data_IF_456589376312
#
_entry.id   IF_456589376312
#
_cell.length_a   1.000
_cell.length_b   1.000
_cell.length_c   1.000
_cell.angle_alpha   90.00
_cell.angle_beta   90.00
_cell.angle_gamma   90.00
#
_symmetry.space_group_name_H-M   'P 1'
#
loop_
_entity.id
_entity.type
_entity.pdbx_description
1 polymer ?
#
# COMPACT_ATOMS: atom_id res chain seq x y z
N UNK A 1 -46.66 14.78 26.30
CA UNK A 1 -46.14 16.10 25.10
C UNK A 1 -44.81 16.41 25.26
N UNK A 2 -44.19 17.05 26.42
CA UNK A 2 -42.55 16.74 26.80
C UNK A 2 -42.04 16.06 26.09
N UNK A 3 -42.06 14.54 25.95
CA UNK A 3 -41.02 13.48 25.97
C UNK A 3 -40.77 13.61 24.07
N UNK A 4 -42.34 13.65 23.63
CA UNK A 4 -41.96 13.97 22.15
C UNK A 4 -40.93 15.08 21.65
N UNK A 5 -41.07 16.40 22.44
CA UNK A 5 -39.75 17.80 21.97
C UNK A 5 -38.35 16.91 22.42
N UNK A 6 -38.30 16.32 23.68
CA UNK A 6 -36.62 15.94 23.86
C UNK A 6 -36.11 15.00 23.08
N UNK A 7 -37.57 13.91 21.74
CA UNK A 7 -37.01 12.72 21.20
C UNK A 7 -36.58 13.50 19.73
N UNK A 8 -37.23 14.82 19.36
CA UNK A 8 -37.06 15.57 18.08
C UNK A 8 -35.74 16.06 18.57
N UNK A 9 -35.30 16.91 19.78
CA UNK A 9 -34.34 17.25 20.13
C UNK A 9 -32.95 16.92 19.90
N UNK A 10 -33.01 15.00 20.33
CA UNK A 10 -31.99 14.49 20.13
C UNK A 10 -32.07 13.96 18.94
N UNK A 11 -32.89 13.72 18.04
CA UNK A 11 -32.45 13.12 16.55
C UNK A 11 -32.16 14.38 15.71
N UNK A 12 -32.35 15.65 16.04
CA UNK A 12 -31.72 16.59 15.75
C UNK A 12 -30.18 16.87 16.22
N UNK A 13 -29.60 16.48 17.06
CA UNK A 13 -28.33 16.53 17.64
C UNK A 13 -27.82 15.45 16.92
N UNK A 14 -28.30 14.04 17.06
CA UNK A 14 -27.48 13.11 16.40
C UNK A 14 -27.41 13.40 15.05
N UNK A 15 -28.59 13.52 14.10
CA UNK A 15 -28.20 14.21 12.74
C UNK A 15 -27.51 15.38 12.58
N UNK A 16 -27.09 16.64 13.45
CA UNK A 16 -25.83 17.15 13.03
C UNK A 16 -24.45 16.31 13.59
N UNK A 17 -24.67 16.11 14.26
CA UNK A 17 -23.37 15.27 14.50
C UNK A 17 -23.09 14.28 13.57
N UNK A 18 -23.63 13.39 12.96
CA UNK A 18 -23.46 12.81 11.67
C UNK A 18 -23.36 14.13 10.23
N UNK A 19 -23.78 14.84 10.41
CA UNK A 19 -23.15 15.87 9.24
C UNK A 19 -21.65 16.62 9.40
N UNK A 20 -21.51 16.80 10.53
CA UNK A 20 -20.37 17.38 10.73
C UNK A 20 -19.69 16.62 10.60
N UNK A 21 -19.66 15.11 10.87
CA UNK A 21 -18.88 13.76 10.82
C UNK A 21 -18.67 13.94 9.22
N UNK A 22 -19.61 13.89 8.27
CA UNK A 22 -19.44 13.79 6.66
C UNK A 22 -19.31 14.93 6.47
N UNK A 23 -19.33 16.19 6.48
CA UNK A 23 -18.46 17.11 6.42
C UNK A 23 -16.76 17.27 6.18
N UNK A 24 -16.21 16.63 7.89
CA UNK A 24 -14.85 16.28 8.23
C UNK A 24 -14.35 15.43 8.06
N UNK A 25 -14.98 14.16 6.40
CA UNK A 25 -14.83 13.07 6.28
C UNK A 25 -14.06 12.31 7.10
N UNK A 26 -15.41 12.04 8.42
CA UNK A 26 -14.81 11.24 9.69
C UNK A 26 -15.72 10.16 9.67
N UNK A 27 -16.36 9.99 8.84
CA UNK A 27 -17.63 8.83 8.28
C UNK A 27 -16.65 7.32 8.46
N UNK A 28 -16.99 6.51 9.57
CA UNK A 28 -16.31 4.93 9.36
C UNK A 28 -16.56 4.67 7.74
N UNK A 29 -15.45 3.98 7.08
CA UNK A 29 -15.53 3.74 5.73
C UNK A 29 -15.13 4.49 4.51
N UNK A 30 -15.10 5.81 4.84
CA UNK A 30 -13.60 6.49 4.21
C UNK A 30 -12.26 6.54 4.52
N UNK A 31 -11.24 5.12 3.85
CA UNK A 31 -10.49 5.28 3.90
C UNK A 31 -9.58 6.15 3.02
N UNK A 32 -8.89 7.01 3.04
CA UNK A 32 -8.03 7.85 2.18
C UNK A 32 -6.80 6.47 1.63
N UNK A 33 -6.85 6.80 0.12
CA UNK A 33 -5.67 6.12 -0.25
C UNK A 33 -4.13 6.81 -0.03
N UNK A 34 -3.62 5.32 1.28
CA UNK A 34 -2.27 5.60 1.22
C UNK A 34 -1.47 6.52 0.06
N UNK A 35 -1.38 5.40 -0.63
CA UNK A 35 -0.79 5.60 -2.03
C UNK A 35 -1.25 6.73 -3.01
N UNK A 36 -1.50 8.28 -2.36
CA UNK A 36 -2.60 8.81 -3.15
C UNK A 36 -1.78 9.54 -4.63
N UNK A 37 -3.10 9.89 -5.42
CA UNK A 37 -2.47 9.74 -7.06
C UNK A 37 -1.28 11.11 -7.17
N UNK A 38 -0.31 10.90 -7.10
CA UNK A 38 1.02 11.44 -7.94
C UNK A 38 1.80 11.06 -6.36
N UNK A 39 2.03 10.27 -5.95
CA UNK A 39 2.90 9.17 -5.15
C UNK A 39 3.42 8.23 -6.51
N UNK A 40 4.44 8.63 -6.72
CA UNK A 40 5.93 8.19 -7.46
C UNK A 40 7.25 7.89 -6.45
N UNK A 41 7.29 6.83 -6.27
CA UNK A 41 8.57 6.61 -5.98
C UNK A 41 9.27 6.02 -6.85
N UNK A 42 10.98 6.96 -7.43
CA UNK A 42 11.33 6.76 -8.30
C UNK A 42 12.93 6.75 -7.86
N UNK A 43 13.78 5.83 -8.48
CA UNK A 43 15.07 5.48 -8.16
C UNK A 43 15.53 4.53 -6.86
N UNK A 44 14.84 3.87 -6.32
CA UNK A 44 14.28 3.20 -5.13
C UNK A 44 15.07 1.06 -5.52
N UNK A 45 15.89 1.15 -4.87
CA UNK A 45 16.20 -0.66 -4.89
C UNK A 45 15.75 -1.34 -4.16
N UNK A 46 15.71 -2.54 -4.75
CA UNK A 46 15.20 -3.70 -3.90
C UNK A 46 16.44 -4.65 -4.12
N UNK A 47 16.99 -5.26 -2.95
CA UNK A 47 18.18 -6.30 -3.20
C UNK A 47 17.71 -7.48 -2.06
N UNK A 48 18.07 -8.70 -2.74
CA UNK A 48 18.06 -9.49 -1.96
C UNK A 48 19.91 -10.49 -2.58
N UNK A 49 20.25 -11.50 -1.27
CA UNK A 49 21.25 -11.88 -0.62
C UNK A 49 21.14 -13.14 -0.05
N UNK A 50 21.34 -14.34 -0.91
CA UNK A 50 21.73 -15.66 -0.35
C UNK A 50 22.81 -16.02 0.24
N UNK A 51 22.80 -16.09 1.26
CA UNK A 51 24.33 -16.49 2.52
C UNK A 51 24.96 -17.61 1.16
N UNK A 52 23.73 -18.30 1.40
CA UNK A 52 24.18 -19.94 0.65
C UNK A 52 25.05 -20.08 -0.46
N UNK A 53 24.25 -20.07 -1.39
CA UNK A 53 24.48 -19.91 -2.69
C UNK A 53 25.35 -18.52 -3.02
N UNK A 54 25.75 -17.25 -2.17
CA UNK A 54 26.50 -15.85 -2.64
C UNK A 54 25.46 -15.35 -3.82
N UNK A 55 24.47 -15.76 -3.49
CA UNK A 55 23.64 -14.98 -4.90
C UNK A 55 22.87 -14.01 -4.55
N UNK A 56 23.07 -12.45 -5.28
CA UNK A 56 22.64 -11.21 -5.25
C UNK A 56 21.76 -10.86 -6.44
N UNK A 57 20.86 -10.91 -6.17
CA UNK A 57 19.65 -10.15 -7.04
C UNK A 57 19.71 -8.82 -6.42
N UNK A 58 19.75 -7.72 -7.20
CA UNK A 58 19.11 -6.58 -7.62
C UNK A 58 18.47 -6.37 -8.18
N UNK A 59 17.10 -5.28 -8.20
CA UNK A 59 15.90 -4.79 -8.56
C UNK A 59 15.15 -3.30 -8.74
N UNK A 60 15.40 -2.56 -9.97
CA UNK A 60 15.08 -1.34 -9.20
C UNK A 60 13.70 -1.05 -9.61
N UNK A 61 12.89 -0.32 -8.93
CA UNK A 61 11.61 -0.46 -8.31
C UNK A 61 11.28 1.20 -8.83
N UNK A 62 10.10 0.95 -9.62
CA UNK A 62 8.96 2.20 -9.72
C UNK A 62 7.58 1.56 -8.96
N UNK A 63 7.08 3.04 -8.64
CA UNK A 63 5.17 2.78 -8.13
C UNK A 63 5.01 3.64 -8.58
N UNK A 64 3.88 3.72 -9.57
CA UNK A 64 2.39 4.42 -10.05
C UNK A 64 1.78 4.49 -9.24
N UNK A 65 1.03 5.17 -8.70
CA UNK A 65 -0.58 5.02 -8.23
C UNK A 65 -1.48 6.12 -8.56
N UNK A 66 -2.79 5.49 -8.70
CA UNK A 66 -3.70 5.79 -8.89
C UNK A 66 -4.84 5.57 -8.29
N UNK A 67 -5.33 6.55 -7.35
CA UNK A 67 -6.37 6.00 -6.71
C UNK A 67 -5.94 4.94 -5.17
N UNK A 68 -7.15 4.14 -5.41
CA UNK A 68 -6.75 2.78 -4.34
C UNK A 68 -5.84 1.90 -4.98
N UNK A 69 -5.25 2.08 -6.17
CA UNK A 69 -4.67 1.02 -6.94
C UNK A 69 -3.26 1.46 -7.52
N UNK A 70 -2.50 0.59 -7.08
CA UNK A 70 -0.97 1.23 -7.55
C UNK A 70 -0.03 -0.11 -8.24
N UNK A 71 0.54 0.44 -9.01
CA UNK A 71 0.91 -0.56 -10.21
C UNK A 71 3.11 -0.69 -9.57
N UNK A 72 2.99 -1.34 -8.88
CA UNK A 72 4.90 -1.39 -9.15
C UNK A 72 5.34 -2.69 -9.77
N UNK A 73 6.30 -1.65 -10.37
CA UNK A 73 7.38 -2.51 -11.52
C UNK A 73 8.65 -2.55 -10.93
N UNK A 74 9.06 -3.92 -11.40
CA UNK A 74 10.14 -4.14 -10.69
C UNK A 74 11.31 -4.75 -11.97
N UNK A 75 12.77 -4.07 -12.39
CA UNK A 75 13.54 -4.35 -13.24
C UNK A 75 14.92 -4.90 -13.29
N UNK A 76 15.79 -5.62 -13.51
CA UNK A 76 16.88 -5.71 -12.92
C UNK A 76 17.67 -5.10 -14.47
N UNK A 77 19.09 -4.12 -12.90
CA UNK A 77 20.10 -3.59 -14.16
C UNK A 77 21.05 -4.57 -14.89
N UNK A 78 21.26 -5.69 -14.23
CA UNK A 78 21.47 -6.71 -14.40
C UNK A 78 21.37 -8.10 -15.73
N UNK A 79 19.88 -7.84 -16.25
CA UNK A 79 19.02 -8.79 -16.57
C UNK A 79 17.88 -7.67 -17.67
N UNK A 80 17.85 -7.31 -18.82
CA UNK A 80 17.02 -6.45 -19.23
C UNK A 80 15.74 -7.51 -19.68
N UNK A 81 15.90 -8.48 -19.69
CA UNK A 81 15.05 -9.41 -20.30
C UNK A 81 13.54 -9.69 -19.00
N UNK A 82 14.32 -9.16 -17.63
CA UNK A 82 13.22 -9.53 -16.12
C UNK A 82 12.64 -8.15 -16.36
N UNK A 83 11.36 -8.08 -16.14
CA UNK A 83 10.36 -7.05 -15.70
C UNK A 83 9.47 -8.05 -14.82
N UNK A 84 9.21 -7.57 -14.32
CA UNK A 84 7.91 -7.76 -13.19
C UNK A 84 6.85 -6.35 -12.51
N UNK A 85 5.68 -6.67 -13.06
CA UNK A 85 4.79 -5.78 -12.61
C UNK A 85 3.39 -6.40 -11.99
N UNK A 86 3.49 -5.79 -10.90
CA UNK A 86 2.69 -6.28 -9.60
C UNK A 86 1.06 -5.04 -9.40
N UNK A 87 0.27 -5.04 -9.19
CA UNK A 87 -1.22 -4.14 -8.78
C UNK A 87 -1.13 -4.48 -7.47
N UNK A 88 -1.09 -3.22 -6.95
CA UNK A 88 -1.40 -3.29 -5.44
C UNK A 88 -2.54 -2.77 -5.22
N UNK A 89 -3.48 -2.96 -5.00
CA UNK A 89 -4.53 -2.92 -4.03
C UNK A 89 -5.05 -2.50 -3.01
N UNK A 90 -5.33 -1.59 -2.40
CA UNK A 90 -5.66 -1.19 -0.77
C UNK A 90 -6.57 -1.75 -0.42
N UNK A 91 -6.87 -2.68 0.40
CA UNK A 91 -7.79 -3.58 1.06
C UNK A 91 -8.57 -2.63 2.08
N UNK A 92 -7.69 -2.68 3.59
CA UNK A 92 -8.13 -2.27 4.68
C UNK A 92 -6.69 -1.62 5.54
N UNK A 93 -7.36 -0.74 6.23
CA UNK A 93 -6.18 -0.18 7.11
C UNK A 93 -6.52 -1.16 8.62
N UNK A 94 -5.23 -1.78 8.89
CA UNK A 94 -4.83 -2.44 10.01
C UNK A 94 -4.30 -1.56 11.25
N UNK A 95 -4.17 -1.72 12.17
CA UNK A 95 -3.59 -0.69 13.61
C UNK A 95 -1.89 -0.54 12.86
N UNK A 96 -2.03 0.70 12.45
CA UNK A 96 -0.28 1.28 11.80
C UNK A 96 -0.02 0.43 10.89
N UNK A 97 -0.78 0.18 10.08
CA UNK A 97 -0.53 -0.21 8.82
C UNK A 97 -1.83 -0.31 7.76
N UNK A 98 -1.33 -0.64 6.71
CA UNK A 98 -2.33 -0.87 5.85
C UNK A 98 -2.14 -2.50 4.87
N UNK A 99 -3.00 -2.85 4.50
CA UNK A 99 -2.94 -4.49 3.71
C UNK A 99 -3.09 -3.96 2.03
N UNK A 100 -2.78 -4.37 1.36
CA UNK A 100 -2.38 -4.52 -0.44
C UNK A 100 -2.95 -5.45 -0.32
N UNK A 101 -3.64 -6.41 -1.17
CA UNK A 101 -3.89 -7.41 -2.31
C UNK A 101 -2.94 -7.27 -3.62
N UNK A 102 -2.04 -8.22 -3.41
CA UNK A 102 -0.57 -8.43 -4.47
C UNK A 102 -1.70 -9.03 -5.63
N UNK A 103 -1.18 -8.39 -6.49
CA UNK A 103 -1.99 -9.25 -8.04
C UNK A 103 -0.56 -9.03 -8.54
N UNK A 104 -0.02 -10.67 -9.25
CA UNK A 104 0.87 -10.35 -10.22
C UNK A 104 0.04 -9.91 -11.78
N UNK A 105 0.99 -9.09 -12.49
CA UNK A 105 0.22 -8.74 -13.51
C UNK A 105 1.01 -9.33 -14.67
N UNK A 106 2.16 -8.85 -14.63
CA UNK A 106 3.33 -9.57 -15.65
C UNK A 106 5.01 -10.04 -15.23
N UNK A 107 5.43 -11.37 -15.81
CA UNK A 107 6.31 -12.09 -15.25
C UNK A 107 6.92 -12.29 -16.47
N UNK A 108 8.30 -11.72 -17.18
CA UNK A 108 9.39 -11.88 -17.53
C UNK A 108 10.72 -12.05 -16.93
N UNK A 109 11.33 -13.39 -17.02
CA UNK A 109 12.55 -13.80 -16.67
C UNK A 109 13.39 -14.23 -17.81
N UNK A 110 14.58 -14.49 -17.56
CA UNK A 110 15.79 -15.31 -18.46
C UNK A 110 16.14 -16.56 -17.92
N UNK A 111 15.84 -16.47 -16.56
CA UNK A 111 16.34 -17.25 -15.28
C UNK A 111 15.46 -18.14 -14.46
N UNK A 112 15.38 -19.63 -14.36
CA UNK A 112 14.29 -19.75 -13.53
C UNK A 112 14.46 -20.14 -11.88
N UNK A 113 16.16 -19.61 -11.31
CA UNK A 113 16.11 -19.55 -9.91
C UNK A 113 16.11 -18.14 -9.43
N UNK A 114 15.48 -17.43 -9.35
CA UNK A 114 15.33 -16.13 -8.94
C UNK A 114 14.45 -16.03 -7.68
N UNK A 115 15.19 -15.64 -6.45
CA UNK A 115 14.62 -15.68 -5.12
C UNK A 115 13.41 -14.89 -5.11
N UNK A 116 13.33 -13.62 -5.84
CA UNK A 116 12.04 -12.78 -6.01
C UNK A 116 10.46 -13.72 -6.48
N UNK A 117 11.17 -14.47 -7.55
CA UNK A 117 10.01 -15.30 -7.62
C UNK A 117 9.30 -16.31 -6.14
N UNK A 118 9.88 -16.67 -5.78
CA UNK A 118 9.26 -17.57 -4.55
C UNK A 118 8.50 -16.52 -3.53
N UNK A 119 9.26 -15.34 -3.34
CA UNK A 119 8.61 -14.40 -2.33
C UNK A 119 7.26 -13.68 -2.95
N UNK A 120 7.58 -12.93 -3.84
CA UNK A 120 6.21 -12.98 -5.21
C UNK A 120 5.07 -13.97 -5.17
N UNK A 121 5.54 -15.11 -4.98
CA UNK A 121 4.45 -16.50 -5.08
C UNK A 121 4.06 -16.32 -4.22
N UNK A 122 4.25 -16.43 -2.38
CA UNK A 122 4.11 -15.94 -1.47
C UNK A 122 3.28 -15.19 -0.88
N UNK A 123 3.71 -13.57 -1.18
CA UNK A 123 3.14 -12.36 -1.36
C UNK A 123 1.79 -12.46 -1.88
N UNK A 124 1.53 -13.24 -3.34
CA UNK A 124 -0.07 -13.26 -3.76
C UNK A 124 -1.13 -14.51 -3.29
N UNK A 125 -0.56 -14.98 -2.69
CA UNK A 125 -1.91 -15.73 -1.61
C UNK A 125 -1.90 -14.86 -0.40
N UNK A 126 -1.37 -14.14 0.38
CA UNK A 126 -1.51 -14.51 1.75
C UNK A 126 -1.91 -11.97 1.74
N UNK A 127 -1.23 -11.60 0.62
CA UNK A 127 -1.29 -10.34 0.86
C UNK A 127 0.27 -9.93 1.08
N UNK A 128 -0.43 -8.27 1.35
CA UNK A 128 1.64 -7.78 2.41
C UNK A 128 1.03 -6.76 2.91
N UNK A 129 0.96 -6.69 4.69
CA UNK A 129 1.09 -5.48 5.06
C UNK A 129 2.38 -4.54 4.98
N UNK A 130 1.83 -3.43 4.80
CA UNK A 130 2.71 -2.39 5.04
C UNK A 130 2.81 -1.46 6.36
N UNK A 131 3.42 -0.95 6.88
CA UNK A 131 3.34 -0.40 8.07
C UNK A 131 3.45 1.25 7.51
N UNK A 132 2.50 1.90 8.60
CA UNK A 132 2.57 3.59 8.46
C UNK A 132 3.35 3.78 9.49
N UNK A 133 4.03 4.64 9.47
CA UNK A 133 4.48 5.65 10.65
C UNK A 133 4.58 7.40 10.15
N UNK A 134 4.04 7.75 11.27
CA UNK A 134 4.34 9.52 11.07
C UNK A 134 5.69 9.84 11.68
N UNK A 135 6.36 10.66 11.42
CA UNK A 135 7.48 11.50 11.68
C UNK A 135 7.72 12.70 11.24
N UNK A 136 7.66 13.28 12.22
CA UNK A 136 7.37 14.94 12.24
C UNK A 136 6.24 15.36 11.25
N UNK A 137 6.82 15.92 10.18
CA UNK A 137 5.73 16.61 9.11
C UNK A 137 5.41 15.15 7.80
N UNK A 138 6.38 13.93 8.21
CA UNK A 138 6.07 12.89 6.88
C UNK A 138 4.98 11.70 7.36
N UNK A 139 4.38 11.46 6.38
CA UNK A 139 3.62 10.24 6.47
C UNK A 139 4.56 9.32 5.84
N UNK A 140 4.94 8.19 6.59
CA UNK A 140 6.35 6.99 5.96
C UNK A 140 5.55 5.88 5.27
N UNK A 141 5.66 5.10 4.73
CA UNK A 141 5.03 3.52 4.12
C UNK A 141 6.37 2.54 4.29
N UNK A 142 6.28 1.42 4.82
CA UNK A 142 7.32 1.08 5.19
C UNK A 142 7.13 -0.66 4.48
N UNK A 143 8.17 -1.34 3.49
CA UNK A 143 7.37 -2.24 3.22
C UNK A 143 8.08 -3.50 3.88
N UNK A 144 7.36 -4.82 4.37
CA UNK A 144 8.17 -6.29 4.54
C UNK A 144 10.01 -6.24 4.24
N UNK A 145 10.15 -5.93 2.91
CA UNK A 145 11.26 -5.99 2.97
C UNK A 145 12.37 -4.42 3.03
N UNK A 146 11.71 -3.76 4.01
CA UNK A 146 12.54 -2.53 4.75
C UNK A 146 12.87 -1.30 3.80
N UNK A 147 11.94 -1.10 2.74
CA UNK A 147 11.86 -0.06 1.51
C UNK A 147 11.00 1.27 2.54
N UNK A 148 11.21 2.51 2.65
CA UNK A 148 10.80 3.52 3.35
C UNK A 148 10.58 4.37 2.03
N UNK A 149 8.86 4.64 1.95
CA UNK A 149 8.36 5.57 1.09
C UNK A 149 8.08 6.67 2.07
N UNK A 150 8.03 7.87 1.65
CA UNK A 150 7.27 9.25 2.20
C UNK A 150 6.07 9.72 1.07
N UNK A 151 4.80 9.79 1.55
CA UNK A 151 3.86 10.15 1.19
C UNK A 151 3.44 11.64 1.63
N UNK A 152 2.53 12.37 0.44
CA UNK A 152 1.99 13.40 1.42
C UNK A 152 0.02 13.19 1.10
#
# INVERSE_FOLDING_TARGET
MKWRTASISLLLVTLAIVLVAALMKRLPGQQEALLSPGFAAEDLQLGYYDLLSRQREVYDSSIVSHDKTSLMTLTSPNDSRFVLKIYLQQHNSIFRGVTFDYQLVYFAESHQARMIKSIIGNSGRNGIAFVTLDFEDKHLIVTPSGQIYSYH
#
